data_IF_528342915152
#
_entry.id   IF_528342915152
#
_cell.length_a   1.000
_cell.length_b   1.000
_cell.length_c   1.000
_cell.angle_alpha   90.00
_cell.angle_beta   90.00
_cell.angle_gamma   90.00
#
_symmetry.space_group_name_H-M   'P 1'
#
loop_
_entity.id
_entity.type
_entity.pdbx_description
1 polymer ?
#
# COMPACT_ATOMS: atom_id res chain seq x y z
N UNK A 1 27.52 -26.05 -9.12
CA UNK A 1 26.98 -24.98 -8.32
C UNK A 1 26.31 -24.47 -7.94
N UNK A 2 26.14 -24.51 -6.13
CA UNK A 2 25.15 -24.29 -4.81
C UNK A 2 25.32 -22.69 -4.79
N UNK A 3 24.53 -21.93 -5.58
CA UNK A 3 23.95 -20.86 -5.65
C UNK A 3 23.90 -20.13 -4.40
N UNK A 4 24.92 -19.22 -3.93
CA UNK A 4 24.61 -18.65 -2.15
C UNK A 4 23.46 -18.31 -1.82
N UNK A 5 22.63 -18.59 -0.55
CA UNK A 5 21.38 -18.31 -0.28
C UNK A 5 21.23 -17.29 -0.41
N UNK A 6 19.69 -16.87 -0.85
CA UNK A 6 19.26 -15.58 -0.96
C UNK A 6 19.47 -14.80 -0.04
N UNK A 7 19.67 -12.89 -0.27
CA UNK A 7 19.80 -12.15 1.32
C UNK A 7 18.75 -12.60 2.12
N UNK A 8 18.39 -11.97 3.16
CA UNK A 8 17.35 -11.97 4.26
C UNK A 8 16.19 -11.59 3.64
N UNK A 9 16.13 -10.34 3.39
CA UNK A 9 15.40 -9.55 2.60
C UNK A 9 14.84 -9.88 1.89
N UNK A 10 14.88 -10.77 0.93
CA UNK A 10 14.59 -11.62 -0.76
C UNK A 10 13.68 -12.39 0.11
N UNK A 11 14.56 -13.35 0.74
CA UNK A 11 13.60 -14.45 1.42
C UNK A 11 12.43 -14.10 2.36
N UNK A 12 12.43 -13.29 2.87
CA UNK A 12 11.23 -13.06 3.64
C UNK A 12 9.97 -12.41 2.73
N UNK A 13 10.27 -11.61 1.63
CA UNK A 13 9.50 -11.37 0.89
C UNK A 13 9.10 -11.90 -0.50
N UNK A 14 9.83 -13.06 -0.19
CA UNK A 14 9.36 -14.33 -1.27
C UNK A 14 7.75 -15.08 -0.32
N UNK A 15 8.29 -14.93 1.21
CA UNK A 15 7.65 -15.54 1.99
C UNK A 15 6.46 -15.21 2.31
N UNK A 16 6.27 -13.79 2.25
CA UNK A 16 4.90 -12.66 2.26
C UNK A 16 3.71 -13.19 1.25
N UNK A 17 4.70 -13.37 0.13
CA UNK A 17 4.18 -13.58 -1.30
C UNK A 17 3.14 -15.10 -1.53
N UNK A 18 4.28 -15.56 -1.13
CA UNK A 18 3.97 -17.49 -1.27
C UNK A 18 2.68 -17.55 -0.18
N UNK A 19 2.61 -16.66 1.33
CA UNK A 19 2.18 -16.89 1.85
C UNK A 19 0.08 -16.51 1.60
N UNK A 20 0.72 -15.13 1.32
CA UNK A 20 -0.55 -14.12 0.73
C UNK A 20 -1.32 -15.07 -0.67
N UNK A 21 -0.44 -16.04 -1.21
CA UNK A 21 -1.16 -16.50 -2.57
C UNK A 21 -0.25 -18.18 -2.95
N UNK A 22 -0.76 -18.96 -2.41
CA UNK A 22 0.32 -20.14 -1.92
C UNK A 22 0.07 -20.87 -3.60
N UNK A 23 -0.60 -20.88 -4.31
CA UNK A 23 -0.89 -21.36 -5.69
C UNK A 23 -0.61 -20.31 -6.88
N UNK A 24 -1.81 -19.39 -6.56
CA UNK A 24 -0.88 -18.07 -8.02
C UNK A 24 0.48 -17.49 -7.89
N UNK A 25 1.00 -17.05 -6.49
CA UNK A 25 2.52 -16.82 -6.65
C UNK A 25 3.55 -17.55 -7.59
N UNK A 26 3.38 -19.23 -7.09
CA UNK A 26 4.45 -20.02 -7.48
C UNK A 26 4.10 -19.50 -9.31
N UNK A 27 3.06 -20.34 -9.86
CA UNK A 27 2.37 -20.21 -11.39
C UNK A 27 2.88 -19.20 -11.44
N UNK A 28 2.69 -18.04 -11.14
CA UNK A 28 2.78 -16.82 -11.97
C UNK A 28 4.73 -16.58 -12.53
N UNK A 29 5.73 -17.08 -10.78
CA UNK A 29 6.74 -17.07 -11.10
C UNK A 29 7.47 -17.88 -11.99
N UNK A 30 6.48 -19.38 -12.14
CA UNK A 30 7.37 -20.29 -13.12
C UNK A 30 6.46 -19.69 -14.36
N UNK A 31 5.81 -18.93 -15.16
CA UNK A 31 5.82 -18.23 -16.51
C UNK A 31 6.53 -18.12 -16.96
N UNK A 32 6.77 -18.18 -18.20
CA UNK A 32 8.29 -17.62 -18.89
C UNK A 32 7.32 -16.81 -19.92
N UNK A 33 8.19 -15.87 -20.15
CA UNK A 33 7.84 -15.38 -21.59
C UNK A 33 7.26 -13.64 -21.04
N UNK A 34 7.77 -12.14 -21.87
CA UNK A 34 6.80 -11.18 -21.30
C UNK A 34 5.26 -11.57 -21.64
N UNK A 35 4.74 -11.66 -22.25
CA UNK A 35 3.65 -11.88 -22.49
C UNK A 35 3.12 -13.28 -22.79
N UNK A 36 1.97 -14.28 -21.82
CA UNK A 36 1.60 -15.45 -21.95
C UNK A 36 0.18 -15.72 -21.76
N UNK A 37 -0.39 -16.29 -22.92
CA UNK A 37 -1.47 -16.51 -23.03
C UNK A 37 -2.09 -17.79 -22.13
N UNK A 38 -2.59 -17.84 -21.06
CA UNK A 38 -3.17 -19.07 -20.04
C UNK A 38 -4.80 -19.08 -20.49
N UNK A 39 -4.78 -20.76 -21.01
CA UNK A 39 -6.07 -21.11 -21.08
C UNK A 39 -7.19 -20.99 -19.84
N UNK A 40 -8.51 -20.45 -19.67
CA UNK A 40 -9.33 -19.77 -18.86
C UNK A 40 -9.29 -19.19 -17.73
N UNK A 41 -8.23 -18.65 -17.82
CA UNK A 41 -7.85 -17.36 -17.27
C UNK A 41 -7.69 -16.11 -17.90
N UNK A 42 -6.65 -16.13 -19.16
CA UNK A 42 -6.26 -14.80 -20.05
C UNK A 42 -5.49 -14.49 -20.24
N UNK A 43 -4.82 -13.05 -20.10
CA UNK A 43 -3.82 -13.53 -21.17
C UNK A 43 -2.74 -12.71 -19.80
N UNK A 44 -1.49 -13.09 -20.04
CA UNK A 44 -0.70 -12.54 -18.66
C UNK A 44 0.60 -11.81 -19.04
N UNK A 45 0.78 -10.40 -18.62
CA UNK A 45 1.56 -9.30 -19.26
C UNK A 45 2.66 -9.24 -18.01
N UNK A 46 3.88 -9.34 -18.20
CA UNK A 46 5.03 -9.66 -17.15
C UNK A 46 6.20 -8.03 -17.11
N UNK A 47 6.00 -8.03 -18.46
CA UNK A 47 6.93 -6.88 -19.40
C UNK A 47 6.80 -5.77 -18.63
N UNK A 48 7.33 -4.36 -17.98
CA UNK A 48 7.28 -3.40 -17.46
C UNK A 48 6.74 -2.58 -18.25
N UNK A 49 7.52 -2.61 -19.87
CA UNK A 49 7.02 -1.39 -20.85
C UNK A 49 5.32 -1.87 -21.37
N UNK A 50 5.47 -3.10 -22.06
CA UNK A 50 4.21 -3.73 -22.42
C UNK A 50 2.94 -3.45 -21.54
N UNK A 51 3.29 -3.56 -19.91
CA UNK A 51 2.35 -3.57 -18.88
C UNK A 51 2.05 -2.03 -18.78
N UNK A 52 3.03 -0.86 -18.96
CA UNK A 52 2.65 0.91 -19.11
C UNK A 52 1.63 0.64 -20.33
N UNK A 53 1.96 0.48 -21.38
CA UNK A 53 1.35 0.50 -22.73
C UNK A 53 0.08 -0.02 -22.47
N UNK A 54 -0.09 -1.15 -22.20
CA UNK A 54 -1.86 -1.67 -22.25
C UNK A 54 -2.91 -0.98 -20.65
N UNK A 55 -1.99 -0.02 -19.58
CA UNK A 55 -2.56 0.98 -19.06
C UNK A 55 -3.03 1.97 -19.39
N UNK A 56 -2.38 2.25 -20.11
CA UNK A 56 -2.24 3.51 -21.10
C UNK A 56 -3.44 3.50 -22.26
N UNK A 57 -3.38 2.34 -23.24
CA UNK A 57 -4.12 2.19 -24.02
C UNK A 57 -5.71 1.67 -23.61
N UNK A 58 -6.39 2.99 -23.24
CA UNK A 58 -8.52 3.10 -22.86
C UNK A 58 -8.98 2.87 -24.16
N UNK A 59 -8.84 2.86 -25.09
CA UNK A 59 -9.31 2.52 -26.41
C UNK A 59 -9.55 0.99 -26.55
N UNK A 60 -8.43 -0.02 -26.20
CA UNK A 60 -8.69 -1.33 -26.03
C UNK A 60 -8.94 -2.36 -24.78
N UNK A 61 -8.26 -1.07 -23.86
CA UNK A 61 -8.35 -2.05 -22.31
C UNK A 61 -9.14 -1.49 -21.42
N UNK A 62 -10.20 -1.78 -21.13
CA UNK A 62 -11.00 -0.87 -19.97
C UNK A 62 -11.20 -1.74 -18.83
N UNK A 63 -11.44 -1.03 -17.33
CA UNK A 63 -11.88 -1.21 -16.53
C UNK A 63 -13.26 -1.85 -15.30
N UNK A 64 -13.91 -1.33 -17.15
CA UNK A 64 -15.27 -1.97 -17.25
C UNK A 64 -14.90 -3.90 -17.97
N UNK A 65 -15.95 -4.75 -17.49
CA UNK A 65 -16.30 -5.71 -18.24
C UNK A 65 -16.00 -6.70 -17.65
N UNK A 66 -15.98 -8.20 -18.31
CA UNK A 66 -15.53 -9.22 -17.73
C UNK A 66 -14.27 -9.80 -17.20
N UNK A 67 -14.20 -9.71 -15.26
CA UNK A 67 -12.76 -9.97 -15.24
C UNK A 67 -12.04 -9.15 -15.18
N UNK A 68 -12.55 -7.89 -15.33
CA UNK A 68 -12.06 -6.04 -14.85
C UNK A 68 -12.54 -6.03 -13.61
N UNK A 69 -11.77 -4.72 -12.78
CA UNK A 69 -12.37 -4.61 -11.73
C UNK A 69 -13.40 -4.29 -11.02
N UNK A 70 -14.61 -4.00 -11.88
CA UNK A 70 -15.91 -3.01 -12.16
C UNK A 70 -16.81 -4.52 -12.04
N UNK A 71 -16.29 -5.70 -12.30
CA UNK A 71 -17.14 -6.91 -12.29
C UNK A 71 -17.30 -7.28 -10.79
N UNK A 72 -16.17 -6.97 -9.94
CA UNK A 72 -16.12 -7.36 -8.64
C UNK A 72 -16.48 -6.18 -7.17
N UNK A 73 -16.52 -4.47 -7.98
CA UNK A 73 -16.67 -3.62 -7.21
C UNK A 73 -18.22 -2.75 -7.24
N UNK A 74 -18.14 -2.60 -8.59
CA UNK A 74 -19.74 -2.27 -8.77
C UNK A 74 -20.73 -2.61 -8.14
N UNK A 75 -21.03 -3.95 -7.50
CA UNK A 75 -22.06 -4.40 -6.54
C UNK A 75 -22.25 -4.12 -5.66
N UNK A 76 -20.75 -3.58 -5.03
CA UNK A 76 -20.57 -3.09 -3.58
C UNK A 76 -20.74 -1.35 -3.83
N UNK A 77 -20.12 -0.73 -4.32
CA UNK A 77 -19.71 0.75 -4.94
C UNK A 77 -20.48 1.14 -5.66
N UNK A 78 -21.18 0.41 -6.33
CA UNK A 78 -21.78 0.78 -7.65
C UNK A 78 -21.27 1.77 -8.57
N UNK A 79 -21.41 1.91 -9.64
CA UNK A 79 -21.23 2.58 -11.25
C UNK A 79 -20.24 4.20 -11.55
N UNK A 80 -20.98 4.73 -10.29
CA UNK A 80 -20.72 6.36 -10.02
C UNK A 80 -19.44 6.11 -9.41
N UNK A 81 -18.00 5.25 -9.52
CA UNK A 81 -16.92 5.84 -8.79
C UNK A 81 -15.83 5.61 -9.91
N UNK A 82 -14.59 6.20 -9.53
CA UNK A 82 -13.45 5.94 -10.02
C UNK A 82 -13.11 4.86 -10.41
N UNK A 83 -13.09 4.09 -9.66
CA UNK A 83 -12.47 2.76 -9.68
C UNK A 83 -13.39 1.82 -10.96
N UNK A 84 -14.58 2.23 -10.91
CA UNK A 84 -15.53 1.71 -12.18
C UNK A 84 -15.91 2.60 -13.17
N UNK A 85 -15.61 3.34 -13.19
CA UNK A 85 -15.83 4.20 -14.78
C UNK A 85 -14.76 4.62 -15.06
N UNK A 86 -15.13 4.85 -16.72
CA UNK A 86 -14.65 5.12 -17.94
C UNK A 86 -14.91 6.07 -18.69
N UNK A 87 -13.84 6.51 -19.30
CA UNK A 87 -14.53 7.82 -20.48
C UNK A 87 -14.55 9.26 -19.90
N UNK A 88 -15.30 10.21 -20.22
CA UNK A 88 -15.29 11.59 -20.29
C UNK A 88 -15.76 11.73 -18.82
N UNK A 89 -16.76 10.71 -18.25
CA UNK A 89 -17.04 10.96 -16.61
C UNK A 89 -16.16 10.58 -15.61
N UNK A 90 -15.54 9.66 -15.82
CA UNK A 90 -14.41 9.30 -14.70
C UNK A 90 -13.23 10.55 -15.49
N UNK A 91 -12.98 11.06 -15.93
CA UNK A 91 -12.18 12.29 -16.43
C UNK A 91 -12.68 13.51 -15.52
N UNK A 92 -14.47 13.79 -15.82
CA UNK A 92 -14.66 14.58 -14.83
C UNK A 92 -14.68 14.51 -13.78
N UNK A 93 -14.98 13.45 -12.87
CA UNK A 93 -14.95 13.46 -11.40
C UNK A 93 -13.87 13.20 -11.18
N UNK A 94 -12.89 12.59 -11.74
CA UNK A 94 -11.21 12.32 -10.93
C UNK A 94 -10.83 13.89 -11.05
N UNK A 95 -11.09 15.30 -12.12
CA UNK A 95 -10.87 16.17 -11.77
C UNK A 95 -11.27 17.05 -10.85
N UNK A 96 -12.57 16.75 -10.12
CA UNK A 96 -13.34 17.05 -9.15
C UNK A 96 -12.67 16.99 -8.26
N UNK A 97 -12.49 15.67 -8.06
CA UNK A 97 -11.14 14.74 -6.91
C UNK A 97 -9.46 15.05 -6.52
N UNK A 98 -9.49 15.65 -7.63
CA UNK A 98 -8.14 16.24 -7.91
C UNK A 98 -7.46 16.71 -6.40
N UNK A 99 -8.36 18.25 -6.30
CA UNK A 99 -8.19 19.10 -5.58
C UNK A 99 -7.74 18.24 -4.08
N UNK A 100 -8.70 17.20 -3.61
CA UNK A 100 -8.42 17.01 -2.11
C UNK A 100 -7.27 16.41 -2.31
N UNK A 101 -6.44 15.73 -3.17
CA UNK A 101 -5.06 14.96 -3.37
C UNK A 101 -3.70 15.94 -3.94
N UNK A 102 -4.12 17.37 -3.97
CA UNK A 102 -2.97 17.89 -4.03
C UNK A 102 -2.47 17.99 -2.92
N UNK A 103 -0.69 17.77 -3.48
CA UNK A 103 0.62 17.83 -2.49
C UNK A 103 0.44 18.56 -1.43
N UNK A 104 0.27 19.95 -0.93
CA UNK A 104 -0.05 20.89 -0.40
C UNK A 104 -1.23 20.22 1.04
N UNK A 105 -2.12 20.11 0.03
CA UNK A 105 -2.79 19.61 1.64
C UNK A 105 -3.25 18.53 1.76
N UNK A 106 -2.78 16.72 1.17
CA UNK A 106 -2.49 15.89 1.83
C UNK A 106 -1.32 16.04 2.73
N UNK A 107 -0.09 16.85 2.27
CA UNK A 107 1.14 16.79 3.42
C UNK A 107 0.04 17.38 4.20
N UNK A 108 -0.54 18.73 4.96
CA UNK A 108 -1.12 19.19 5.96
C UNK A 108 -2.37 18.39 5.95
N UNK A 109 -3.39 17.81 5.84
CA UNK A 109 -3.89 16.64 6.83
C UNK A 109 -2.99 15.58 7.26
N UNK A 110 -2.02 15.02 6.24
CA UNK A 110 -1.42 13.54 6.91
C UNK A 110 -0.42 14.08 7.98
N UNK A 111 -0.27 15.44 8.23
CA UNK A 111 0.71 16.12 9.50
C UNK A 111 -0.08 16.63 10.68
N UNK A 112 -1.32 16.97 10.01
CA UNK A 112 -2.56 17.49 11.34
C UNK A 112 -2.84 16.19 11.54
N UNK A 113 -2.96 14.84 11.44
CA UNK A 113 -3.92 14.04 11.94
C UNK A 113 -3.05 12.94 12.57
N UNK A 114 -1.93 12.97 12.17
CA UNK A 114 -0.84 12.06 12.04
C UNK A 114 0.49 11.76 13.24
N UNK A 115 1.06 13.44 12.95
CA UNK A 115 2.36 13.98 13.73
C UNK A 115 2.21 13.73 15.48
N UNK A 116 1.38 13.64 15.56
CA UNK A 116 1.19 13.24 17.11
C UNK A 116 1.10 11.97 17.60
N UNK A 117 0.50 11.05 16.62
CA UNK A 117 0.71 9.42 16.90
C UNK A 117 2.15 9.08 16.20
N UNK A 118 3.21 9.60 15.35
CA UNK A 118 4.46 8.99 14.94
C UNK A 118 5.21 9.80 15.85
N UNK A 119 5.21 11.04 16.44
CA UNK A 119 6.38 11.09 17.49
C UNK A 119 5.53 10.34 18.65
N UNK A 120 4.69 9.85 19.20
CA UNK A 120 4.04 8.64 20.36
C UNK A 120 5.14 7.64 20.06
N UNK A 121 5.45 7.03 18.63
CA UNK A 121 5.62 5.62 17.97
C UNK A 121 7.37 6.08 18.26
N UNK A 122 7.65 7.72 18.13
CA UNK A 122 9.24 7.40 18.29
C UNK A 122 9.80 7.45 19.62
N UNK A 123 9.06 7.89 20.88
CA UNK A 123 9.15 8.15 22.00
C UNK A 123 9.24 6.97 22.72
N UNK A 124 7.89 5.93 22.21
CA UNK A 124 7.83 4.15 22.82
C UNK A 124 8.85 3.98 22.47
N UNK A 125 9.88 4.22 20.98
CA UNK A 125 11.00 3.48 20.65
C UNK A 125 12.06 3.60 21.58
N UNK A 126 11.77 5.25 21.69
CA UNK A 126 13.08 5.45 22.20
C UNK A 126 13.42 4.79 23.88
N UNK A 127 12.26 4.48 24.29
CA UNK A 127 12.41 4.23 25.53
C UNK A 127 12.37 2.10 25.27
N UNK A 128 12.69 1.89 24.82
CA UNK A 128 12.89 0.61 24.32
C UNK A 128 12.04 -0.48 23.94
N UNK A 129 10.32 0.40 24.37
CA UNK A 129 9.34 -0.54 23.87
C UNK A 129 9.46 -1.76 22.54
N UNK A 130 8.69 -2.97 22.80
CA UNK A 130 8.55 -3.34 21.76
C UNK A 130 7.41 -3.26 20.82
N UNK A 131 7.50 -2.51 19.34
CA UNK A 131 6.33 -1.81 18.98
C UNK A 131 6.14 -3.31 17.54
N UNK A 132 4.55 -3.69 17.46
CA UNK A 132 4.27 -3.91 15.83
C UNK A 132 3.99 -3.33 15.36
N UNK A 133 5.08 -2.83 14.38
CA UNK A 133 4.81 -1.55 12.99
C UNK A 133 3.15 -2.05 12.43
N UNK A 134 3.02 -3.69 11.99
CA UNK A 134 1.40 -3.71 11.05
C UNK A 134 0.36 -2.88 12.41
N UNK A 135 0.34 -2.92 13.55
CA UNK A 135 -0.74 -2.29 14.37
C UNK A 135 -0.76 -0.74 14.86
N UNK A 136 0.53 -0.25 14.73
CA UNK A 136 0.40 1.13 14.38
C UNK A 136 0.03 1.97 13.08
N UNK A 137 0.27 0.92 11.93
CA UNK A 137 0.09 1.56 10.45
C UNK A 137 -1.34 1.46 10.53
N UNK A 138 -2.15 0.23 11.29
CA UNK A 138 -3.79 0.14 11.35
C UNK A 138 -4.11 0.90 12.11
N UNK A 139 -3.78 1.76 13.33
CA UNK A 139 -4.14 2.54 14.05
C UNK A 139 -4.02 4.40 12.54
N UNK A 140 -2.74 4.27 12.40
CA UNK A 140 -2.98 5.23 11.06
C UNK A 140 -3.91 5.28 10.53
N UNK A 141 -4.35 4.26 9.62
CA UNK A 141 -5.25 3.94 9.00
C UNK A 141 -6.76 4.28 9.77
N UNK A 142 -6.69 3.87 10.67
CA UNK A 142 -8.17 4.38 11.36
C UNK A 142 -8.60 5.63 11.48
N UNK A 143 -7.42 6.38 11.96
CA UNK A 143 -7.49 7.66 12.33
C UNK A 143 -7.78 8.48 10.78
N UNK A 144 -7.18 7.77 9.37
CA UNK A 144 -7.56 8.37 8.31
C UNK A 144 -9.04 8.11 7.84
N UNK A 145 -9.22 7.24 8.08
CA UNK A 145 -10.92 6.08 7.72
C UNK A 145 -11.69 7.58 8.45
N UNK A 146 -11.66 7.69 9.98
CA UNK A 146 -12.33 8.69 10.48
C UNK A 146 -12.49 9.79 9.73
N UNK A 147 -11.27 10.84 9.26
CA UNK A 147 -10.87 11.94 8.92
C UNK A 147 -12.00 11.42 6.91
N UNK A 148 -11.49 10.54 6.47
CA UNK A 148 -12.59 10.62 5.26
C UNK A 148 -13.97 10.27 5.14
N UNK A 149 -14.80 10.37 6.18
CA UNK A 149 -16.00 9.83 6.82
C UNK A 149 -16.42 11.03 7.76
N UNK A 150 -15.44 12.19 7.74
CA UNK A 150 -16.39 13.36 8.89
C UNK A 150 -16.25 12.93 10.32
N UNK A 151 -15.97 11.71 10.65
CA UNK A 151 -15.97 11.26 12.36
C UNK A 151 -14.86 12.25 13.15
N UNK A 152 -14.73 12.29 14.28
CA UNK A 152 -13.96 12.91 15.03
C UNK A 152 -12.80 12.26 15.67
N UNK A 153 -11.43 12.47 14.99
CA UNK A 153 -10.43 11.31 15.18
C UNK A 153 -10.31 11.10 16.91
N UNK A 154 -10.91 12.04 17.95
CA UNK A 154 -10.66 11.82 19.22
C UNK A 154 -11.06 10.66 19.57
N UNK A 155 -11.79 9.80 18.84
CA UNK A 155 -12.50 8.46 19.29
C UNK A 155 -12.29 7.69 18.02
N UNK A 156 -10.78 7.02 17.80
CA UNK A 156 -10.17 6.03 16.88
C UNK A 156 -10.95 5.10 17.54
N UNK A 157 -11.96 4.19 16.89
CA UNK A 157 -12.27 2.84 16.66
C UNK A 157 -11.50 2.16 16.05
N UNK A 158 -10.92 1.35 16.73
CA UNK A 158 -9.74 0.02 15.53
C UNK A 158 -10.37 -1.14 15.36
N UNK A 159 -12.00 -1.13 15.59
CA UNK A 159 -13.23 -1.49 15.35
C UNK A 159 -13.39 -1.58 13.54
N UNK A 160 -13.44 0.07 13.90
CA UNK A 160 -13.70 0.46 12.14
C UNK A 160 -12.77 0.43 11.15
N UNK A 161 -11.41 0.13 11.61
CA UNK A 161 -10.67 -0.41 10.78
C UNK A 161 -10.56 -1.98 10.61
N UNK A 162 -10.72 -2.56 11.02
CA UNK A 162 -11.28 -4.51 11.46
C UNK A 162 -12.58 -4.87 10.23
N UNK A 163 -13.44 -3.74 10.18
CA UNK A 163 -14.58 -3.96 9.85
C UNK A 163 -14.56 -3.44 8.24
N UNK A 164 -13.97 -2.89 7.70
CA UNK A 164 -13.44 -2.24 6.95
C UNK A 164 -12.22 -3.51 6.03
N UNK A 165 -11.40 -3.92 6.99
CA UNK A 165 -10.77 -4.07 6.25
C UNK A 165 -11.07 -6.23 6.09
N UNK A 166 -12.20 -6.32 6.52
CA UNK A 166 -13.06 -7.52 6.72
C UNK A 166 -13.57 -7.74 5.42
N UNK A 167 -13.95 -6.64 4.07
CA UNK A 167 -14.48 -6.36 2.98
C UNK A 167 -13.67 -6.85 1.88
N UNK A 168 -12.32 -6.63 2.04
CA UNK A 168 -11.02 -6.48 1.67
C UNK A 168 -11.02 -8.09 1.75
N UNK A 169 -10.57 -8.55 3.13
CA UNK A 169 -10.60 -10.10 3.35
C UNK A 169 -11.37 -10.78 2.63
N UNK A 170 -12.54 -10.76 2.20
CA UNK A 170 -14.02 -11.43 1.32
C UNK A 170 -13.50 -12.03 -0.23
N UNK A 171 -12.45 -10.92 -0.73
CA UNK A 171 -11.81 -10.97 -2.08
C UNK A 171 -10.63 -12.14 -2.46
N UNK A 172 -10.15 -13.21 -3.07
CA UNK A 172 -9.60 -13.82 -3.60
C UNK A 172 -9.07 -13.59 -4.53
N UNK A 173 -7.87 -14.22 -4.97
CA UNK A 173 -7.68 -14.25 -6.43
C UNK A 173 -8.16 -15.36 -7.28
N UNK A 174 -8.78 -16.18 -6.20
CA UNK A 174 -8.88 -18.11 -6.50
C UNK A 174 -10.67 -17.50 -6.46
N UNK A 175 -11.00 -16.32 -6.14
CA UNK A 175 -12.25 -16.44 -6.12
C UNK A 175 -13.10 -14.45 -6.16
N UNK A 176 -12.87 -14.36 -7.44
CA UNK A 176 -12.88 -12.64 -7.27
C UNK A 176 -14.21 -11.98 -7.51
N UNK A 177 -15.13 -12.75 -6.82
CA UNK A 177 -16.52 -12.28 -6.09
C UNK A 177 -17.21 -12.41 -5.25
N UNK A 178 -17.63 -11.74 -4.88
CA UNK A 178 -18.41 -11.94 -3.18
C UNK A 178 -19.61 -12.63 -3.66
N UNK A 179 -20.19 -13.29 -2.24
CA UNK A 179 -21.03 -13.75 -2.42
C UNK A 179 -21.89 -13.19 -1.83
N UNK A 180 -23.40 -13.35 -1.91
CA UNK A 180 -24.43 -12.50 -1.59
C UNK A 180 -24.46 -12.37 -0.03
N UNK A 181 -24.25 -13.26 0.74
CA UNK A 181 -24.12 -12.74 2.10
C UNK A 181 -23.09 -11.82 2.42
N UNK A 182 -21.55 -12.36 1.94
CA UNK A 182 -20.72 -11.03 1.48
C UNK A 182 -20.56 -9.90 1.17
N UNK A 183 -21.60 -9.63 0.00
CA UNK A 183 -22.07 -8.31 -1.11
C UNK A 183 -22.90 -7.45 0.49
N UNK A 184 -24.00 -8.59 0.79
CA UNK A 184 -25.04 -7.58 2.10
C UNK A 184 -24.22 -7.05 3.49
N UNK A 185 -23.24 -7.91 3.68
CA UNK A 185 -22.10 -7.39 4.36
C UNK A 185 -21.35 -6.34 4.61
N UNK A 186 -20.73 -6.09 3.34
CA UNK A 186 -19.76 -5.05 2.76
C UNK A 186 -20.23 -4.12 2.48
N UNK A 187 -21.88 -4.06 1.97
CA UNK A 187 -23.03 -2.59 1.89
C UNK A 187 -23.71 -2.31 3.44
N UNK A 188 -23.88 -3.33 4.34
CA UNK A 188 -23.75 -2.89 5.64
C UNK A 188 -22.59 -1.75 6.18
N UNK A 189 -21.54 -2.52 6.07
CA UNK A 189 -20.37 -1.14 6.66
C UNK A 189 -20.40 -0.07 5.71
N UNK A 190 -20.67 -0.45 4.19
CA UNK A 190 -20.00 0.79 3.88
C UNK A 190 -21.27 1.78 3.91
N UNK A 191 -22.76 1.30 4.23
CA UNK A 191 -23.81 2.18 4.45
C UNK A 191 -23.51 3.09 5.69
N UNK A 192 -23.78 2.24 6.46
CA UNK A 192 -23.31 3.42 8.16
C UNK A 192 -21.68 3.86 7.79
N UNK A 193 -20.65 3.89 7.17
CA UNK A 193 -19.71 4.98 7.23
C UNK A 193 -20.21 5.66 6.67
N UNK A 194 -20.90 5.89 5.15
CA UNK A 194 -21.74 6.88 4.11
C UNK A 194 -22.55 7.36 5.14
N UNK A 195 -23.48 6.74 5.97
CA UNK A 195 -24.06 8.34 6.95
C UNK A 195 -23.16 9.21 7.78
N UNK A 196 -22.41 9.07 8.58
CA UNK A 196 -21.35 9.76 9.23
C UNK A 196 -21.18 10.73 7.77
N UNK A 197 -20.93 10.25 6.74
CA UNK A 197 -19.88 11.24 5.86
C UNK A 197 -21.08 12.03 4.71
N UNK A 198 -22.55 11.51 5.20
CA UNK A 198 -23.54 12.28 4.35
C UNK A 198 -23.32 13.96 5.55
N UNK A 199 -24.21 13.51 6.65
CA UNK A 199 -24.17 14.19 8.01
C UNK A 199 -22.78 15.37 7.50
N UNK A 200 -21.48 15.20 7.68
CA UNK A 200 -20.56 15.89 7.61
C UNK A 200 -20.42 16.91 6.27
N UNK A 201 -20.92 16.16 4.96
CA UNK A 201 -20.89 16.76 3.68
C UNK A 201 -22.43 17.85 3.68
N UNK A 202 -23.49 17.29 4.47
CA UNK A 202 -24.69 18.10 4.37
C UNK A 202 -24.15 19.19 5.57
N UNK A 203 -23.38 19.15 6.65
CA UNK A 203 -22.87 20.41 7.20
C UNK A 203 -22.38 21.47 6.53
N UNK A 204 -21.38 20.92 5.45
CA UNK A 204 -20.64 21.73 4.61
C UNK A 204 -19.13 22.28 5.50
N UNK A 205 -18.89 21.78 6.25
CA UNK A 205 -17.48 21.95 7.00
C UNK A 205 -16.55 21.78 6.34
N UNK A 206 -16.07 22.71 5.66
CA UNK A 206 -14.33 22.50 4.76
C UNK A 206 -13.28 21.62 5.53
N UNK A 207 -13.29 21.80 6.85
CA UNK A 207 -12.53 20.99 7.70
C UNK A 207 -12.51 19.68 7.36
N UNK A 208 -13.70 18.98 7.32
CA UNK A 208 -14.38 17.37 7.03
C UNK A 208 -13.74 17.42 5.53
N UNK A 209 -13.17 16.01 4.84
CA UNK A 209 -12.73 15.70 3.60
C UNK A 209 -14.38 15.94 3.19
N UNK A 210 -15.48 15.06 3.56
CA UNK A 210 -16.80 15.33 2.58
C UNK A 210 -17.79 17.27 2.51
N UNK A 211 -17.20 17.57 3.54
CA UNK A 211 -17.63 18.88 3.67
C UNK A 211 -16.77 19.61 2.57
N UNK A 212 -15.53 19.51 2.25
CA UNK A 212 -14.70 19.67 1.34
C UNK A 212 -15.15 19.44 0.09
N UNK A 213 -15.35 18.00 -0.42
CA UNK A 213 -16.06 17.65 -1.33
C UNK A 213 -17.02 18.81 -1.95
N UNK A 214 -18.00 18.72 -0.87
CA UNK A 214 -19.27 19.46 -1.33
C UNK A 214 -19.01 21.21 -1.82
N UNK A 215 -17.75 21.38 -1.50
CA UNK A 215 -17.07 22.95 -1.54
C UNK A 215 -16.71 22.82 -3.28
N UNK A 216 -15.74 21.52 -3.50
CA UNK A 216 -15.58 21.29 -4.66
C UNK A 216 -16.41 20.81 -5.47
N UNK A 217 -17.97 21.09 -5.75
CA UNK A 217 -18.93 20.96 -6.35
C UNK A 217 -19.42 19.62 -6.77
N UNK A 218 -18.92 18.50 -5.87
CA UNK A 218 -19.36 16.73 -5.78
C UNK A 218 -21.07 16.87 -5.83
N UNK A 219 -21.75 16.74 -6.35
CA UNK A 219 -22.89 15.57 -5.48
C UNK A 219 -22.51 15.42 -4.82
N UNK A 220 -23.89 15.08 -3.46
CA UNK A 220 -23.96 13.55 -2.61
C UNK A 220 -23.79 12.90 -2.89
N UNK A 221 -24.31 12.06 -3.98
CA UNK A 221 -23.79 11.11 -4.26
C UNK A 221 -22.62 10.46 -5.08
N UNK A 222 -21.80 11.73 -5.74
CA UNK A 222 -20.13 11.28 -5.95
C UNK A 222 -19.61 11.01 -4.64
N UNK A 223 -19.94 12.31 -3.58
CA UNK A 223 -18.98 12.62 -2.37
C UNK A 223 -19.37 10.89 -1.54
N UNK A 224 -20.16 10.26 -1.68
CA UNK A 224 -20.51 8.97 -0.62
C UNK A 224 -19.76 7.72 -1.57
N UNK A 225 -19.84 7.68 -3.01
CA UNK A 225 -19.10 6.66 -3.63
C UNK A 225 -17.77 6.88 -3.59
N UNK A 226 -17.29 8.10 -3.82
CA UNK A 226 -15.53 8.55 -3.41
C UNK A 226 -15.45 8.21 -2.23
N UNK A 227 -16.08 8.57 -1.01
CA UNK A 227 -15.28 8.42 0.17
C UNK A 227 -15.70 6.53 0.58
N UNK A 228 -16.63 5.67 0.30
CA UNK A 228 -16.70 3.81 0.06
C UNK A 228 -15.42 3.48 -0.46
N UNK A 229 -15.21 4.38 -1.95
CA UNK A 229 -14.20 3.79 -2.96
C UNK A 229 -12.33 4.66 -2.11
N UNK A 230 -12.42 4.97 -1.14
CA UNK A 230 -11.46 5.29 -0.73
C UNK A 230 -11.11 4.73 0.60
N UNK A 231 -12.38 4.66 1.12
CA UNK A 231 -11.88 3.53 2.64
C UNK A 231 -11.60 2.01 2.06
N UNK A 232 -12.00 1.96 1.46
CA UNK A 232 -11.01 0.03 0.31
C UNK A 232 -9.95 0.44 -0.01
N UNK A 233 -9.93 1.24 -0.58
CA UNK A 233 -8.70 1.33 -1.40
C UNK A 233 -7.36 2.12 -0.64
N UNK A 234 -7.66 2.87 0.32
CA UNK A 234 -6.76 3.37 0.73
C UNK A 234 -5.96 2.89 1.92
N UNK A 235 -6.27 1.89 2.45
CA UNK A 235 -6.06 1.48 4.24
C UNK A 235 -4.81 0.03 3.81
N UNK A 236 -5.87 -0.42 3.15
CA UNK A 236 -5.15 -2.07 2.93
C UNK A 236 -3.91 -1.93 2.54
N UNK A 237 -3.48 -1.19 1.52
CA UNK A 237 -2.21 -0.34 0.98
C UNK A 237 -0.91 -0.29 1.52
N UNK A 238 -1.37 0.70 2.87
CA UNK A 238 0.01 0.75 3.43
C UNK A 238 -0.10 0.05 4.55
N UNK A 239 -1.26 -0.63 5.18
CA UNK A 239 -0.76 -1.23 6.61
C UNK A 239 -0.22 -3.02 5.73
N UNK A 240 0.04 -2.83 4.03
CA UNK A 240 0.61 -4.36 3.53
C UNK A 240 2.11 -3.41 3.15
N UNK A 241 2.03 -2.32 2.87
CA UNK A 241 3.68 -1.75 2.65
C UNK A 241 4.90 -1.37 3.04
N UNK A 242 4.32 -0.31 4.50
CA UNK A 242 4.91 -0.20 5.26
C UNK A 242 5.56 -0.90 5.88
N UNK A 243 4.78 -1.95 7.00
CA UNK A 243 6.16 -2.78 7.45
C UNK A 243 6.89 -3.59 6.56
N UNK A 244 6.31 -3.68 5.51
CA UNK A 244 7.25 -4.61 4.53
C UNK A 244 8.71 -4.04 4.26
N UNK A 245 8.03 -2.21 3.81
CA UNK A 245 9.12 -1.19 3.51
C UNK A 245 10.27 -1.55 5.03
N UNK A 246 9.86 -1.25 6.03
CA UNK A 246 10.40 -1.07 7.85
C UNK A 246 11.17 -2.78 7.40
N UNK A 247 10.94 -3.85 7.32
CA UNK A 247 11.38 -5.00 7.49
C UNK A 247 12.81 -5.32 6.34
N UNK A 248 11.93 -4.85 4.57
CA UNK A 248 13.29 -4.67 4.12
C UNK A 248 14.60 -3.82 4.25
N UNK A 249 14.40 -2.51 5.00
CA UNK A 249 15.24 -1.76 5.26
C UNK A 249 16.29 -2.54 6.58
N UNK A 250 15.58 -2.80 7.35
CA UNK A 250 16.34 -3.84 8.63
C UNK A 250 17.14 -5.22 8.00
N UNK A 251 16.27 -6.15 7.04
CA UNK A 251 16.85 -7.10 6.91
C UNK A 251 17.88 -7.13 5.77
N UNK A 252 18.60 -5.56 5.00
CA UNK A 252 18.71 -5.49 4.43
C UNK A 252 20.19 -4.57 4.43
N UNK A 253 20.03 -4.07 5.90
CA UNK A 253 21.54 -3.43 6.34
C UNK A 253 21.31 -1.83 6.07
N UNK A 254 20.08 -1.43 5.25
CA UNK A 254 19.83 -0.34 4.97
C UNK A 254 19.29 0.77 5.67
N UNK A 255 19.28 0.58 6.94
CA UNK A 255 18.14 1.15 7.87
C UNK A 255 19.09 2.54 8.69
N UNK A 256 20.63 2.24 9.17
CA UNK A 256 21.68 3.15 9.60
C UNK A 256 22.04 4.05 8.90
N UNK A 257 22.08 3.49 6.95
CA UNK A 257 22.99 4.44 6.08
C UNK A 257 21.53 5.56 5.96
N UNK A 258 20.13 5.37 5.88
CA UNK A 258 19.32 6.30 5.90
C UNK A 258 19.03 7.14 6.62
N UNK A 259 19.34 6.44 8.05
CA UNK A 259 19.11 7.44 9.11
C UNK A 259 20.68 8.23 8.78
N UNK A 260 21.47 8.08 8.21
CA UNK A 260 22.68 9.06 8.47
C UNK A 260 22.43 9.81 7.50
N UNK A 261 21.90 9.58 6.44
CA UNK A 261 21.35 10.37 4.99
C UNK A 261 20.26 10.25 4.81
N UNK A 262 19.33 11.50 4.87
CA UNK A 262 17.53 11.45 4.70
C UNK A 262 17.41 11.75 3.82
N UNK A 263 18.78 11.77 2.61
CA UNK A 263 18.30 12.36 1.06
C UNK A 263 18.80 10.93 0.49
N UNK A 264 18.44 9.76 1.29
CA UNK A 264 18.34 8.29 0.71
C UNK A 264 16.47 7.79 0.81
N UNK A 265 15.56 8.48 1.68
CA UNK A 265 14.74 7.96 2.26
C UNK A 265 13.85 8.01 0.82
N UNK A 266 13.54 9.17 0.10
CA UNK A 266 12.56 8.82 -1.20
C UNK A 266 13.05 7.52 -2.11
N UNK A 267 14.38 7.69 -2.66
CA UNK A 267 14.94 6.43 -2.79
C UNK A 267 14.60 5.43 -2.48
N UNK A 268 14.90 5.21 -0.78
CA UNK A 268 14.79 3.87 -0.34
C UNK A 268 12.94 3.48 -0.57
N UNK A 269 12.06 4.61 -0.31
CA UNK A 269 10.47 4.40 -0.48
C UNK A 269 10.56 3.83 -1.76
N UNK A 270 10.67 4.69 -2.82
CA UNK A 270 10.64 4.12 -4.34
C UNK A 270 11.14 2.69 -4.50
N UNK A 271 12.29 2.07 -4.19
CA UNK A 271 12.36 1.38 -4.56
C UNK A 271 11.94 -0.10 -3.68
N UNK A 272 11.81 0.36 -1.73
CA UNK A 272 10.30 -0.43 -1.59
C UNK A 272 9.29 -0.89 -2.48
N UNK A 273 8.99 0.34 -2.70
CA UNK A 273 7.52 0.29 -3.74
C UNK A 273 7.39 -0.89 -5.11
N UNK A 274 8.72 -0.35 -5.39
CA UNK A 274 9.01 -1.12 -6.61
C UNK A 274 9.18 -3.01 -6.15
N UNK A 275 9.69 -3.07 -5.33
CA UNK A 275 9.98 -4.76 -5.02
C UNK A 275 8.71 -5.18 -4.08
N UNK A 276 8.22 -4.52 -3.19
CA UNK A 276 6.91 -5.04 -2.57
C UNK A 276 5.89 -4.63 -3.07
N UNK A 277 5.51 -3.68 -4.23
CA UNK A 277 4.25 -3.80 -5.19
C UNK A 277 3.12 -4.16 -4.57
N UNK A 278 2.17 -3.09 -3.64
CA UNK A 278 1.26 -3.54 -3.13
C UNK A 278 0.34 -3.94 -3.76
N UNK A 279 0.01 -3.60 -5.25
CA UNK A 279 -0.91 -3.79 -5.50
C UNK A 279 -0.51 -4.76 -6.79
N UNK A 280 -0.14 -6.51 -6.49
CA UNK A 280 0.79 -6.83 -7.27
C UNK A 280 0.13 -7.12 -8.73
N UNK A 281 -1.46 -7.45 -8.61
CA UNK A 281 -1.56 -7.36 -10.20
C UNK A 281 -2.92 -6.63 -10.44
N UNK A 282 -2.74 -6.05 -11.48
CA UNK A 282 -4.04 -5.17 -12.13
C UNK A 282 -4.48 -6.04 -13.50
N UNK A 283 -6.01 -5.55 -13.15
CA UNK A 283 -6.37 -6.06 -14.24
C UNK A 283 -7.57 -5.57 -14.89
N UNK A 284 -7.67 -6.16 -16.54
CA UNK A 284 -8.15 -5.30 -17.70
C UNK A 284 -9.20 -6.41 -18.16
N UNK A 285 -9.97 -5.89 -18.76
CA UNK A 285 -10.76 -6.48 -20.30
C UNK A 285 -10.67 -6.49 -21.17
N UNK A 286 -10.65 -6.74 -22.68
CA UNK A 286 -10.27 -6.14 -23.55
C UNK A 286 -11.79 -6.07 -24.46
N UNK A 287 -12.04 -4.78 -25.04
CA UNK A 287 -12.79 -4.12 -26.04
C UNK A 287 -13.01 -4.50 -26.92
N UNK A 288 -11.49 -4.40 -27.69
CA UNK A 288 -11.82 -4.69 -29.10
C UNK A 288 -10.41 -5.44 -29.54
N UNK A 289 -10.28 -6.13 -30.68
CA UNK A 289 -9.16 -6.92 -30.93
C UNK A 289 -7.75 -6.01 -31.00
N UNK A 290 -6.82 -6.47 -30.36
CA UNK A 290 -5.64 -6.07 -30.40
C UNK A 290 -4.12 -6.59 -30.00
N UNK A 291 -2.96 -6.06 -29.95
CA UNK A 291 -1.76 -7.35 -29.30
C UNK A 291 -1.31 -7.00 -28.28
N UNK A 292 -0.28 -7.65 -27.36
CA UNK A 292 0.08 -7.34 -26.30
C UNK A 292 1.36 -8.28 -26.69
N UNK A 293 2.59 -7.11 -26.83
CA UNK A 293 3.91 -8.36 -27.34
C UNK A 293 3.96 -9.16 -28.94
N UNK A 294 3.11 -9.11 -29.17
CA UNK A 294 3.11 -10.06 -30.44
C UNK A 294 1.82 -11.02 -30.33
N UNK A 295 1.55 -11.44 -28.85
CA UNK A 295 0.29 -11.95 -28.33
C UNK A 295 -1.86 -11.34 -28.91
N UNK A 296 -1.99 -11.97 -29.70
CA UNK A 296 -3.47 -11.30 -30.17
C UNK A 296 -4.28 -11.33 -29.11
N UNK A 297 -5.30 -10.30 -29.32
CA UNK A 297 -6.00 -10.65 -27.34
C UNK A 297 -7.13 -9.55 -28.54
N UNK A 298 -8.85 -10.73 -28.02
CA UNK A 298 -9.75 -10.37 -28.15
C UNK A 298 -10.77 -9.88 -27.22
N UNK A 299 -11.66 -9.16 -27.88
CA UNK A 299 -12.94 -8.63 -26.77
C UNK A 299 -13.53 -9.64 -25.96
N UNK A 300 -13.55 -9.14 -24.86
CA UNK A 300 -13.86 -10.06 -23.42
C UNK A 300 -12.83 -10.95 -23.36
N UNK A 301 -11.70 -10.91 -23.82
CA UNK A 301 -10.45 -11.23 -22.94
C UNK A 301 -10.40 -10.50 -21.79
N UNK A 302 -9.60 -11.26 -20.56
CA UNK A 302 -9.16 -11.07 -19.34
C UNK A 302 -7.62 -10.34 -19.39
N UNK A 303 -7.48 -9.67 -18.78
CA UNK A 303 -5.74 -9.74 -19.18
C UNK A 303 -5.29 -9.08 -17.61
N UNK A 304 -4.22 -9.63 -17.26
CA UNK A 304 -3.55 -10.29 -15.59
C UNK A 304 -2.62 -9.22 -16.13
N UNK A 305 -2.32 -8.06 -15.67
CA UNK A 305 -0.81 -7.26 -15.59
C UNK A 305 -0.61 -7.50 -14.30
N UNK A 306 0.65 -8.61 -14.21
CA UNK A 306 1.42 -8.79 -13.38
C UNK A 306 2.74 -7.66 -12.52
N UNK A 307 2.18 -6.83 -12.04
CA UNK A 307 3.19 -5.38 -11.56
C UNK A 307 4.14 -6.00 -11.03
N UNK A 308 3.53 -6.83 -10.12
CA UNK A 308 4.97 -7.54 -9.00
C UNK A 308 6.18 -8.08 -10.14
N UNK A 309 5.76 -8.79 -10.99
CA UNK A 309 6.56 -9.79 -12.08
C UNK A 309 7.31 -8.69 -12.34
N UNK A 310 6.80 -7.79 -13.15
CA UNK A 310 7.09 -6.51 -13.77
C UNK A 310 8.57 -5.72 -13.18
N UNK A 311 8.03 -5.34 -12.27
CA UNK A 311 9.00 -4.04 -11.11
C UNK A 311 10.25 -4.83 -10.30
N UNK A 312 9.79 -6.44 -10.18
CA UNK A 312 11.06 -7.07 -9.73
C UNK A 312 12.06 -7.77 -10.67
N UNK A 313 11.92 -7.93 -12.06
CA UNK A 313 13.29 -7.76 -12.92
C UNK A 313 13.80 -7.09 -13.16
N UNK A 314 14.01 -5.93 -12.21
CA UNK A 314 15.34 -4.65 -12.00
C UNK A 314 15.55 -5.04 -11.26
N UNK A 315 15.74 -6.59 -10.39
CA UNK A 315 16.76 -7.03 -9.40
C UNK A 315 16.24 -7.09 -8.02
N UNK A 316 17.28 -7.51 -7.25
CA UNK A 316 17.01 -6.93 -5.40
C UNK A 316 16.73 -5.51 -5.29
N UNK A 317 16.07 -5.65 -3.86
CA UNK A 317 16.16 -4.51 -3.10
C UNK A 317 17.57 -3.46 -3.29
N UNK A 318 17.90 -2.70 -3.95
CA UNK A 318 19.06 -1.26 -3.75
C UNK A 318 18.55 -0.26 -3.73
N UNK A 319 18.61 0.95 -3.07
CA UNK A 319 18.39 1.94 -2.87
C UNK A 319 19.47 3.10 -3.75
N UNK A 320 20.75 2.73 -3.63
CA UNK A 320 21.40 3.58 -4.32
C UNK A 320 21.26 3.24 -5.53
N UNK A 321 20.77 2.15 -6.38
CA UNK A 321 21.41 2.03 -7.63
C UNK A 321 19.81 2.88 -8.05
N UNK A 322 18.91 3.26 -7.88
CA UNK A 322 17.61 4.13 -8.56
C UNK A 322 17.26 3.55 -9.58
N UNK A 323 16.83 2.18 -9.32
CA UNK A 323 16.38 1.47 -10.78
C UNK A 323 14.69 1.69 -10.61
N UNK A 324 14.10 1.92 -9.37
CA UNK A 324 12.89 2.57 -9.88
C UNK A 324 12.42 3.80 -9.97
N UNK A 325 13.62 4.64 -10.56
CA UNK A 325 13.03 5.89 -11.46
C UNK A 325 12.45 5.52 -12.38
N UNK A 326 13.59 4.79 -13.14
CA UNK A 326 13.05 3.97 -14.88
C UNK A 326 11.62 3.46 -15.01
N UNK A 327 10.78 2.87 -14.34
CA UNK A 327 9.24 2.30 -13.88
C UNK A 327 8.45 3.40 -13.81
N UNK A 328 8.60 4.77 -13.72
CA UNK A 328 7.95 6.14 -13.37
C UNK A 328 6.84 5.44 -12.80
N UNK A 329 6.88 5.35 -11.66
CA UNK A 329 5.84 4.64 -10.71
C UNK A 329 4.47 3.54 -10.78
N UNK A 330 5.46 2.71 -11.66
CA UNK A 330 4.20 1.82 -12.54
C UNK A 330 3.47 1.06 -10.84
N UNK A 331 3.73 0.84 -10.09
CA UNK A 331 3.25 0.39 -9.01
C UNK A 331 1.67 1.34 -8.39
N UNK A 332 1.96 2.21 -9.21
CA UNK A 332 0.53 3.18 -8.99
C UNK A 332 -0.39 2.90 -10.30
N UNK A 333 0.09 2.39 -10.64
CA UNK A 333 -0.08 1.76 -12.32
C UNK A 333 -0.13 2.84 -13.42
N UNK A 334 -0.52 3.42 -14.49
CA UNK A 334 -0.28 4.63 -14.97
C UNK A 334 -1.57 4.57 -16.28
N UNK A 335 -1.46 6.05 -17.40
CA UNK A 335 -2.22 6.72 -17.77
C UNK A 335 -4.04 7.68 -16.62
N UNK A 336 -4.95 7.42 -17.56
CA UNK A 336 -5.79 7.71 -16.81
C UNK A 336 -6.42 7.49 -15.70
N UNK A 337 -6.01 6.25 -14.82
CA UNK A 337 -6.26 5.15 -13.78
C UNK A 337 -5.19 5.59 -12.83
N UNK A 338 -3.99 6.13 -13.40
CA UNK A 338 -2.70 6.76 -12.03
C UNK A 338 -3.28 6.61 -10.77
N UNK A 339 -3.07 6.40 -9.79
CA UNK A 339 -3.36 6.02 -8.07
C UNK A 339 -3.52 8.30 -8.22
N UNK A 340 -5.07 8.03 -7.92
CA UNK A 340 -5.25 9.31 -7.03
C UNK A 340 -4.91 9.23 -6.25
N UNK A 341 -4.66 8.81 -4.99
CA UNK A 341 -4.18 8.59 -3.76
C UNK A 341 -2.65 9.02 -3.47
N UNK A 342 -2.00 8.36 -4.90
CA UNK A 342 -0.62 8.68 -4.35
C UNK A 342 0.26 9.60 -3.75
N UNK A 343 -0.41 10.92 -4.08
CA UNK A 343 0.52 12.54 -2.97
C UNK A 343 -0.02 11.94 -1.46
N UNK A 344 -1.08 11.55 -1.13
CA UNK A 344 -1.37 11.12 0.38
C UNK A 344 -0.67 10.09 0.78
N UNK A 345 -0.76 8.70 0.03
CA UNK A 345 0.33 7.70 0.69
C UNK A 345 1.32 8.05 0.69
N UNK A 346 1.91 8.76 -0.04
CA UNK A 346 3.65 9.12 0.14
C UNK A 346 4.04 10.03 1.53
N UNK A 347 2.77 10.74 1.43
CA UNK A 347 2.92 11.97 2.49
C UNK A 347 3.06 10.98 4.26
N UNK A 348 1.63 10.05 4.07
CA UNK A 348 1.78 8.96 4.99
C UNK A 348 3.62 8.18 5.71
N UNK A 349 3.55 7.81 4.52
CA UNK A 349 4.53 7.08 4.36
C UNK A 349 5.88 7.61 5.09
N UNK A 350 6.23 8.62 4.35
CA UNK A 350 6.99 9.68 4.62
C UNK A 350 7.45 9.93 6.25
N UNK A 351 6.23 10.48 6.88
CA UNK A 351 6.06 10.67 8.16
C UNK A 351 6.36 9.25 8.86
N UNK A 352 6.06 8.17 8.42
CA UNK A 352 5.81 7.08 9.15
C UNK A 352 7.56 6.44 9.16
N UNK A 353 8.12 6.91 7.99
CA UNK A 353 9.48 6.15 8.05
C UNK A 353 10.08 7.55 8.80
N UNK A 354 10.15 8.49 8.68
CA UNK A 354 10.91 9.40 9.50
C UNK A 354 10.83 9.33 11.22
N UNK A 355 9.37 8.96 11.73
CA UNK A 355 9.65 8.77 12.90
C UNK A 355 10.27 7.46 13.80
N UNK A 356 9.99 6.60 12.24
CA UNK A 356 10.90 5.38 12.56
C UNK A 356 12.49 5.70 12.75
N UNK A 357 13.00 6.15 11.60
CA UNK A 357 14.32 6.34 11.95
C UNK A 357 15.04 7.54 13.08
N UNK A 358 14.05 8.05 13.44
CA UNK A 358 14.31 9.58 14.39
C UNK A 358 14.37 8.48 15.83
N UNK A 359 13.93 7.70 15.69
CA UNK A 359 14.06 6.49 16.74
C UNK A 359 14.87 5.97 17.52
N UNK A 360 16.18 5.99 15.79
CA UNK A 360 17.41 4.87 15.78
C UNK A 360 17.51 3.88 15.06
N UNK A 361 18.58 3.05 15.52
CA UNK A 361 18.78 2.27 14.45
C UNK A 361 17.43 0.62 15.24
N UNK A 362 17.14 -0.20 14.06
CA UNK A 362 15.51 -0.83 14.62
C UNK A 362 16.55 -2.29 14.46
N UNK A 363 15.88 -3.07 15.63
CA UNK A 363 16.02 -4.60 15.36
C UNK A 363 14.61 -5.65 15.01
N UNK A 364 14.65 -6.47 13.97
CA UNK A 364 13.29 -6.94 14.02
C UNK A 364 13.23 -8.02 15.23
N UNK A 365 12.51 -8.28 16.18
CA UNK A 365 12.21 -9.37 17.10
C UNK A 365 11.42 -10.51 17.56
N UNK A 366 10.36 -10.24 16.31
CA UNK A 366 9.26 -11.03 15.48
C UNK A 366 8.77 -10.84 14.41
N UNK A 367 8.04 -11.81 13.82
CA UNK A 367 7.18 -11.57 12.25
C UNK A 367 6.68 -12.50 11.94
N UNK A 368 5.63 -12.19 11.05
CA UNK A 368 4.84 -13.54 10.97
C UNK A 368 4.08 -12.89 9.43
N UNK A 369 3.93 -13.67 8.19
CA UNK A 369 3.08 -13.49 6.98
C UNK A 369 1.64 -13.82 7.56
N UNK A 370 0.92 -12.49 6.62
CA UNK A 370 -0.41 -13.21 6.64
C UNK A 370 -0.74 -14.14 5.57
N UNK A 371 -1.64 -15.00 5.91
CA UNK A 371 -2.17 -15.89 5.04
C UNK A 371 -3.21 -15.72 4.16
N UNK A 372 -3.36 -16.15 3.16
CA UNK A 372 -4.80 -16.19 1.96
C UNK A 372 -5.35 -14.83 2.31
N UNK A 373 -4.69 -13.83 2.20
CA UNK A 373 -4.93 -12.23 1.80
C UNK A 373 -4.58 -11.49 0.71
N UNK A 374 -5.62 -10.87 0.20
CA UNK A 374 -5.42 -10.00 -1.32
C UNK A 374 -4.59 -10.00 -1.83
N UNK A 375 -4.12 -8.63 -0.73
CA UNK A 375 -2.34 -7.86 -0.71
C UNK A 375 -1.43 -8.56 0.23
N UNK A 376 -0.62 -9.09 -0.74
CA UNK A 376 0.67 -9.87 0.13
C UNK A 376 0.93 -8.79 1.66
N UNK A 377 0.96 -9.24 2.81
CA UNK A 377 1.40 -8.63 3.89
C UNK A 377 1.30 -9.32 5.04
N UNK A 378 2.51 -8.60 6.43
CA UNK A 378 2.57 -9.07 7.54
C UNK A 378 1.55 -9.47 8.47
N UNK A 379 1.38 -10.23 9.57
CA UNK A 379 0.01 -10.13 9.95
C UNK A 379 0.80 -9.44 11.63
N UNK A 380 2.07 -9.45 11.88
CA UNK A 380 2.74 -8.94 12.56
C UNK A 380 4.26 -8.59 11.97
N UNK A 381 4.66 -7.68 12.99
CA UNK A 381 5.76 -7.43 12.51
C UNK A 381 6.87 -6.05 13.76
N UNK A 382 7.34 -7.35 14.74
CA UNK A 382 7.89 -6.55 16.17
C UNK A 382 8.71 -6.28 16.21
N UNK A 383 9.22 -4.75 15.96
CA UNK A 383 10.67 -4.05 15.99
C UNK A 383 10.70 -3.12 17.04
N UNK A 384 12.11 -3.23 17.70
CA UNK A 384 12.52 -2.14 18.68
C UNK A 384 13.66 -1.72 17.95
N UNK A 385 13.77 -0.17 19.02
CA UNK A 385 15.37 0.17 18.63
C UNK A 385 16.15 -0.38 19.44
N UNK A 386 17.53 -0.54 18.41
CA UNK A 386 18.99 -1.07 19.15
C UNK A 386 18.83 0.03 20.60
N UNK A 387 19.53 -0.94 21.47
CA UNK A 387 20.23 0.17 22.68
C UNK A 387 21.45 0.85 22.15
N UNK A 388 21.69 2.05 22.14
CA UNK A 388 23.38 2.04 21.63
C UNK A 388 24.28 1.38 22.41
N UNK A 389 25.16 0.37 21.72
CA UNK A 389 26.12 -0.11 23.25
C UNK A 389 26.28 0.40 24.17
N UNK A 390 25.82 0.16 24.90
CA UNK A 390 26.61 0.58 26.21
C UNK A 390 27.98 0.81 26.22
N UNK A 391 29.26 1.93 26.13
CA UNK A 391 30.32 2.36 26.35
C UNK A 391 30.24 1.72 27.41
N UNK A 392 31.45 0.61 27.50
CA UNK A 392 32.25 0.02 28.14
C UNK A 392 32.86 1.11 29.26
N UNK A 393 32.17 1.79 30.05
CA UNK A 393 33.00 2.04 31.10
C UNK A 393 34.47 1.79 31.25
N UNK A 394 35.44 2.51 30.96
CA UNK A 394 36.47 1.98 31.52
C UNK A 394 36.95 1.57 33.11
N UNK A 395 37.19 0.23 33.36
CA UNK A 395 37.06 -0.10 34.37
C UNK A 395 38.51 0.27 34.92
N UNK A 396 38.89 1.58 36.16
CA UNK A 396 39.45 2.13 36.37
C UNK A 396 40.45 0.86 36.96
N UNK A 397 41.95 1.28 36.90
CA UNK A 397 42.67 0.01 37.74
C UNK A 397 42.71 0.47 39.18
N UNK A 398 42.33 -0.18 39.84
CA UNK A 398 42.39 -0.45 40.89
C UNK A 398 43.41 0.18 41.86
N UNK A 399 43.85 1.10 42.79
CA UNK A 399 44.71 1.95 43.02
C UNK A 399 45.52 0.85 43.74
N UNK A 400 46.98 0.94 43.46
CA UNK A 400 48.20 0.74 43.96
C UNK A 400 48.01 1.20 45.70
N UNK A 401 47.84 0.00 46.50
CA UNK A 401 47.51 0.32 48.11
C UNK A 401 49.38 0.73 48.39
N UNK A 402 49.79 2.01 48.75
CA UNK A 402 51.16 1.87 49.22
C UNK A 402 50.77 1.27 50.70
N UNK A 403 51.99 0.32 51.01
CA UNK A 403 52.70 -0.27 52.07
C UNK A 403 53.55 0.73 52.74
N UNK A 404 53.48 1.07 53.58
CA UNK A 404 54.42 1.42 54.59
C UNK A 404 55.04 0.57 55.41
N UNK A 405 56.24 0.45 55.61
CA UNK A 405 57.61 -0.39 56.03
C UNK A 405 57.48 0.54 56.97
N UNK A 406 57.70 -0.20 58.33
CA UNK A 406 58.15 0.60 60.09
C UNK A 406 59.39 -0.52 59.96
#
# INVERSE_FOLDING_TARGET
>A
MTTAPAPLAARWEERVMRAAHPLAYPALKAARGPVLRVPGLGVLVKDAALLRATLMDTEHFTKNGPGAPSDLWTPVLGPSVLLNMEGADHLALRRKLGALFAPAYVDALASAQLAGAASALTDRLRLGESVDVVAEVRRYASIMISQLVGLDTSVVDDDLFRRVSSITGFVRLSRPRLTPPQLAQAKSILAELTEHAQLAYRAGDENTVPGRMRSLGLTEQEAMGAVGAFVLTGTETLVSYIPRLVALLVDSGWFPSIAADRTLVEPAIAEGLRVTTPSPVMLRSVVSESAIGGVTVRAGDRVILATFAANRALGPFDPSANVAATLKQLWFGAGTHFCLGAPLAMAQIRLTIDALLDAGPLTIESRAAARGVLIPSYRSLVVRAAQPAATLAAAQPAGTTEIQAI
#
